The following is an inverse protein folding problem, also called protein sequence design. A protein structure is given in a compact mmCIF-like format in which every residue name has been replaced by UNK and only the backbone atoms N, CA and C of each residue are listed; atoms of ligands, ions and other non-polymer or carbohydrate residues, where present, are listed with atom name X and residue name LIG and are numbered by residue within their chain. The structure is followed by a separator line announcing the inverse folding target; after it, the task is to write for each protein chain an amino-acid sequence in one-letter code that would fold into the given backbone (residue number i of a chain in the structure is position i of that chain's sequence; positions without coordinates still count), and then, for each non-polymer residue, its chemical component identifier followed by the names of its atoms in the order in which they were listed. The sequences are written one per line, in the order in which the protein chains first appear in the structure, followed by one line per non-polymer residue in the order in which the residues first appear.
data_IF_714076417146
#
_entry.id   IF_714076417146
#
_cell.length_a   1.000
_cell.length_b   1.000
_cell.length_c   1.000
_cell.angle_alpha   90.00
_cell.angle_beta   90.00
_cell.angle_gamma   90.00
#
_symmetry.space_group_name_H-M   'P 1'
#
loop_
_entity.id
_entity.type
_entity.pdbx_description
1 polymer ?
#
# COMPACT_ATOMS: atom_id res chain seq x y z
N UNK A 1 -7.71 -3.39 9.96
CA UNK A 1 -6.74 -3.33 10.60
C UNK A 1 -7.02 -3.77 11.69
N UNK A 2 -7.95 -3.74 12.74
CA UNK A 2 -8.08 -4.04 14.18
C UNK A 2 -8.34 -5.58 14.41
N UNK A 3 -8.75 -6.54 13.23
CA UNK A 3 -8.59 -7.97 12.59
C UNK A 3 -7.07 -8.38 12.70
N UNK A 4 -6.34 -7.51 11.70
CA UNK A 4 -4.99 -8.10 12.08
C UNK A 4 -4.58 -7.89 12.65
N UNK A 5 -4.47 -7.28 14.01
CA UNK A 5 -3.60 -7.10 14.99
C UNK A 5 -4.58 -8.00 16.12
N UNK A 6 -5.48 -8.84 15.97
CA UNK A 6 -6.38 -9.86 17.09
C UNK A 6 -5.51 -11.24 16.93
N UNK A 7 -4.07 -11.49 17.35
CA UNK A 7 -3.55 -12.61 17.20
C UNK A 7 -3.84 -13.85 17.81
N UNK A 8 -4.96 -13.36 18.57
CA UNK A 8 -5.84 -14.61 19.42
C UNK A 8 -7.11 -15.10 18.40
N UNK A 9 -7.91 -14.21 17.82
CA UNK A 9 -8.90 -14.28 17.52
C UNK A 9 -8.28 -14.90 16.27
N UNK A 10 -7.46 -14.67 15.13
CA UNK A 10 -7.16 -14.72 13.58
C UNK A 10 -5.31 -15.12 14.15
N UNK A 11 -5.06 -16.40 14.31
CA UNK A 11 -3.85 -16.64 14.48
C UNK A 11 -2.74 -17.01 13.26
N UNK A 12 -1.42 -16.63 13.50
CA UNK A 12 -0.56 -17.24 12.66
C UNK A 12 0.54 -15.94 12.45
N UNK A 13 1.49 -16.69 11.67
CA UNK A 13 2.69 -15.36 11.56
C UNK A 13 2.58 -14.26 10.61
N UNK A 14 2.92 -13.16 10.35
CA UNK A 14 2.14 -12.35 9.63
C UNK A 14 3.44 -11.20 9.04
N UNK A 15 3.16 -10.40 8.15
CA UNK A 15 4.38 -9.80 7.92
C UNK A 15 3.71 -8.25 7.79
N UNK A 16 4.34 -7.16 7.97
CA UNK A 16 4.78 -5.96 7.80
C UNK A 16 5.50 -4.83 6.55
N UNK A 17 5.12 -4.22 5.83
CA UNK A 17 6.42 -3.32 5.41
C UNK A 17 7.66 -2.82 6.27
N UNK A 18 8.91 -3.28 5.67
CA UNK A 18 9.40 -2.08 6.65
C UNK A 18 10.35 -1.08 5.57
N UNK A 19 10.84 0.11 6.32
CA UNK A 19 11.05 1.31 5.56
C UNK A 19 11.49 1.34 4.39
N UNK A 20 12.69 0.46 4.03
CA UNK A 20 13.14 -0.17 3.22
C UNK A 20 12.15 -0.41 1.89
N UNK A 21 10.90 -0.65 1.73
CA UNK A 21 10.56 -0.75 1.15
C UNK A 21 9.80 0.33 0.78
N UNK A 22 9.81 1.47 1.32
CA UNK A 22 9.58 2.98 0.83
C UNK A 22 8.60 3.64 2.22
N UNK A 23 7.65 3.28 2.49
CA UNK A 23 6.97 3.89 3.93
C UNK A 23 6.72 2.22 4.79
N UNK A 24 6.64 2.26 6.00
CA UNK A 24 6.33 1.65 7.09
C UNK A 24 5.37 1.60 7.40
N UNK A 25 4.25 0.41 8.17
CA UNK A 25 2.81 0.67 8.12
C UNK A 25 2.18 0.97 8.95
N UNK A 26 2.23 2.22 9.64
CA UNK A 26 1.81 3.58 11.18
C UNK A 26 0.37 3.49 10.85
N UNK A 27 -0.08 3.73 9.33
CA UNK A 27 -1.58 4.20 9.10
C UNK A 27 -1.95 3.02 9.94
N UNK A 28 -1.94 1.31 9.40
CA UNK A 28 -2.06 0.78 9.49
C UNK A 28 -2.23 0.07 11.03
N UNK A 29 -1.32 0.48 11.57
CA UNK A 29 -1.06 0.43 13.14
C UNK A 29 -1.94 1.31 13.74
N UNK A 30 -2.44 2.22 13.33
CA UNK A 30 -3.32 3.60 13.94
C UNK A 30 -4.69 2.91 13.91
N UNK A 31 -4.91 2.74 12.62
CA UNK A 31 -6.19 1.81 12.29
C UNK A 31 -6.96 0.74 13.07
N UNK A 32 -5.91 0.36 13.67
CA UNK A 32 -5.40 -1.15 14.71
C UNK A 32 -5.79 -0.59 15.96
N UNK A 33 -5.51 0.32 16.36
CA UNK A 33 -6.11 1.26 17.63
C UNK A 33 -6.64 2.22 17.42
N UNK A 34 -7.57 1.76 16.54
CA UNK A 34 -9.23 2.62 16.69
C UNK A 34 -9.31 4.09 16.29
N UNK A 35 -8.43 4.47 15.63
CA UNK A 35 -8.00 5.55 14.93
C UNK A 35 -8.90 5.77 13.59
N UNK A 36 -9.95 6.41 13.51
CA UNK A 36 -10.83 6.69 12.59
C UNK A 36 -9.83 6.85 11.01
N UNK A 37 -10.37 6.57 9.68
CA UNK A 37 -9.78 7.01 8.75
C UNK A 37 -9.66 8.36 8.05
N UNK A 38 -10.07 8.92 8.44
CA UNK A 38 -10.62 10.24 8.35
C UNK A 38 -9.17 11.13 9.07
N UNK A 39 -8.87 10.43 10.03
CA UNK A 39 -8.12 11.17 11.47
C UNK A 39 -6.80 10.68 11.22
N UNK A 40 -5.93 9.95 10.70
CA UNK A 40 -4.55 9.52 9.99
C UNK A 40 -3.71 10.80 10.45
N UNK A 41 -4.30 11.43 9.87
CA UNK A 41 -3.08 12.80 9.88
C UNK A 41 -3.10 14.13 10.50
N UNK A 42 -2.14 14.40 11.32
CA UNK A 42 -0.74 13.82 11.28
C UNK A 42 -0.76 12.93 12.18
N UNK A 43 0.17 12.04 11.57
CA UNK A 43 0.52 10.80 12.10
C UNK A 43 0.97 10.97 13.93
N UNK A 44 0.32 10.48 14.46
CA UNK A 44 0.40 10.32 16.05
C UNK A 44 1.27 9.07 15.71
N UNK A 45 3.04 9.61 16.05
CA UNK A 45 4.13 8.60 15.59
C UNK A 45 3.98 7.67 16.62
N UNK A 46 3.98 8.34 18.05
CA UNK A 46 4.43 7.27 19.44
C UNK A 46 3.21 6.40 19.90
N UNK A 47 1.88 6.62 19.44
CA UNK A 47 0.72 5.81 19.21
C UNK A 47 0.71 4.76 18.24
N UNK A 48 1.45 4.96 16.99
CA UNK A 48 1.13 4.02 15.86
C UNK A 48 2.77 2.88 16.23
N UNK A 49 3.39 3.42 16.88
CA UNK A 49 4.60 2.22 17.65
C UNK A 49 4.76 1.49 18.33
N UNK A 50 3.59 2.08 19.67
CA UNK A 50 2.96 1.75 20.32
C UNK A 50 1.83 0.66 20.32
N UNK A 51 1.13 0.86 19.21
CA UNK A 51 0.36 -0.27 18.68
C UNK A 51 1.16 -1.26 17.82
N UNK A 52 2.55 -0.82 17.44
CA UNK A 52 3.21 -1.72 16.58
C UNK A 52 3.97 -2.82 17.19
N UNK A 53 3.85 -2.24 18.56
CA UNK A 53 4.53 -3.21 19.10
C UNK A 53 3.78 -4.20 19.86
N UNK A 54 2.40 -3.95 20.03
CA UNK A 54 1.54 -5.07 20.32
C UNK A 54 1.30 -6.36 19.28
N UNK A 55 1.16 -5.80 17.99
CA UNK A 55 1.62 -7.47 17.17
C UNK A 55 3.09 -7.56 16.53
N UNK A 56 3.98 -7.06 17.30
CA UNK A 56 5.32 -7.25 16.88
C UNK A 56 5.48 -8.99 17.06
N UNK A 57 5.15 -9.08 18.42
CA UNK A 57 5.27 -11.06 18.63
C UNK A 57 4.95 -11.79 17.18
N UNK A 58 4.15 -11.36 16.69
CA UNK A 58 3.34 -12.37 15.32
C UNK A 58 4.14 -12.20 14.02
N UNK A 59 5.10 -10.61 13.81
CA UNK A 59 5.47 -10.66 12.95
C UNK A 59 6.84 -11.49 12.45
N UNK A 60 6.87 -11.95 11.17
CA UNK A 60 7.71 -12.86 11.33
C UNK A 60 8.87 -11.77 10.45
N UNK A 61 8.35 -11.31 9.52
CA UNK A 61 9.41 -10.03 8.74
C UNK A 61 8.57 -9.04 8.34
N UNK A 62 9.65 -7.92 8.54
CA UNK A 62 8.98 -6.43 7.61
C UNK A 62 9.68 -6.89 6.57
N UNK A 63 8.67 -6.42 5.56
CA UNK A 63 9.29 -6.68 3.85
C UNK A 63 10.15 -5.83 3.47
N UNK A 64 10.64 -6.00 2.68
CA UNK A 64 11.99 -4.75 1.79
C UNK A 64 11.31 -4.68 0.91
N UNK A 65 10.97 -5.53 -0.06
CA UNK A 65 10.62 -6.02 -1.70
C UNK A 65 9.49 -6.51 -1.67
N UNK A 66 8.79 -6.02 -2.89
CA UNK A 66 7.57 -6.70 -3.28
C UNK A 66 7.38 -8.28 -3.63
N UNK A 67 8.59 -8.49 -4.07
CA UNK A 67 9.09 -9.69 -4.38
C UNK A 67 9.08 -10.99 -2.93
N UNK A 68 9.84 -10.49 -2.05
CA UNK A 68 9.56 -10.94 -0.64
C UNK A 68 8.32 -11.22 0.31
N UNK A 69 7.58 -10.12 -0.05
CA UNK A 69 6.01 -10.38 0.48
C UNK A 69 5.78 -11.16 -0.10
N UNK A 70 5.62 -11.22 -1.33
CA UNK A 70 4.74 -12.55 -2.64
C UNK A 70 5.13 -13.65 -2.19
N UNK A 71 6.21 -13.64 -1.70
CA UNK A 71 7.15 -15.40 -1.81
C UNK A 71 6.76 -15.70 -0.13
N UNK A 72 6.72 -14.67 0.77
CA UNK A 72 6.50 -15.30 2.19
C UNK A 72 5.11 -15.80 2.34
N UNK A 73 3.88 -15.53 1.63
CA UNK A 73 2.57 -15.37 1.46
C UNK A 73 2.26 -16.86 0.65
N UNK A 74 2.47 -17.03 -0.74
CA UNK A 74 2.75 -18.13 -1.51
C UNK A 74 3.38 -19.55 -0.75
N UNK A 75 4.39 -19.15 0.11
CA UNK A 75 5.23 -20.30 0.50
C UNK A 75 4.38 -20.67 1.88
N UNK A 76 3.49 -19.70 2.33
CA UNK A 76 2.88 -19.84 3.73
C UNK A 76 3.83 -19.64 4.73
N UNK A 77 4.57 -19.16 4.67
CA UNK A 77 5.69 -18.40 5.96
C UNK A 77 5.01 -17.39 6.52
N UNK A 78 3.83 -16.46 5.95
CA UNK A 78 2.89 -15.92 7.12
C UNK A 78 1.56 -15.97 5.91
N UNK A 79 0.55 -16.10 7.14
CA UNK A 79 -0.80 -16.41 6.59
C UNK A 79 -1.57 -14.74 6.47
N UNK A 80 -1.22 -13.85 6.78
CA UNK A 80 -1.66 -12.64 6.75
C UNK A 80 -0.81 -11.50 6.32
N UNK A 81 -0.51 -10.16 5.67
CA UNK A 81 0.25 -9.60 5.41
C UNK A 81 -0.31 -7.94 4.75
N UNK A 82 0.44 -7.00 5.02
CA UNK A 82 0.26 -5.39 4.29
C UNK A 82 0.81 -6.18 2.97
N UNK A 83 0.70 -5.72 2.26
CA UNK A 83 1.47 -6.21 0.48
C UNK A 83 0.67 -4.91 -0.81
N UNK A 84 1.66 -4.83 -1.59
CA UNK A 84 0.99 -4.37 -2.81
C UNK A 84 0.10 -4.94 -3.46
N UNK A 85 -0.87 -4.61 -3.56
CA UNK A 85 -2.28 -5.28 -4.80
C UNK A 85 -1.51 -6.69 -5.59
N UNK A 86 -1.15 -5.38 -6.63
CA UNK A 86 -0.14 -6.05 -7.50
C UNK A 86 0.86 -7.12 -7.48
N UNK A 87 1.51 -6.94 -6.01
CA UNK A 87 2.11 -8.56 -5.95
C UNK A 87 1.11 -9.61 -5.36
N UNK A 88 -0.21 -9.11 -4.63
CA UNK A 88 -0.80 -10.10 -4.24
C UNK A 88 -1.75 -10.73 -5.67
N UNK A 89 -1.99 -9.90 -6.38
CA UNK A 89 -3.10 -10.68 -7.68
C UNK A 89 -1.91 -11.46 -8.52
N UNK A 90 -0.98 -11.04 -8.67
CA UNK A 90 -0.19 -12.12 -9.58
C UNK A 90 0.06 -13.32 -9.20
N UNK A 91 -0.03 -13.46 -7.86
CA UNK A 91 0.41 -15.19 -7.21
C UNK A 91 -0.88 -15.66 -7.42
N UNK A 92 -2.10 -14.81 -6.71
CA UNK A 92 -3.51 -15.02 -7.06
C UNK A 92 -3.84 -15.65 -7.82
N UNK A 93 -3.71 -15.02 -9.53
CA UNK A 93 -4.03 -15.38 -10.55
C UNK A 93 -3.00 -16.94 -11.16
N UNK A 94 -2.36 -17.05 -10.38
CA UNK A 94 -1.51 -18.29 -10.50
C UNK A 94 -2.14 -19.32 -9.83
N UNK A 95 -3.40 -19.19 -8.98
CA UNK A 95 -4.08 -19.91 -8.36
C UNK A 95 -3.76 -20.35 -6.88
N UNK A 96 -2.72 -19.78 -6.24
CA UNK A 96 -2.25 -19.33 -4.49
C UNK A 96 -3.98 -18.99 -4.48
N UNK A 97 -4.16 -19.59 -2.68
CA UNK A 97 -5.78 -19.67 -1.98
C UNK A 97 -5.22 -18.68 -1.54
N UNK A 98 -4.95 -17.09 -2.10
CA UNK A 98 -4.75 -15.78 -1.63
C UNK A 98 -5.90 -14.70 -2.22
N UNK A 99 -6.14 -14.01 -1.04
CA UNK A 99 -7.17 -12.88 -1.40
C UNK A 99 -7.13 -11.83 -0.78
N UNK A 100 -7.55 -10.31 -1.42
CA UNK A 100 -7.46 -9.15 -0.89
C UNK A 100 -8.67 -8.69 -0.03
N UNK A 101 -8.29 -8.22 1.20
CA UNK A 101 -9.55 -7.60 1.77
C UNK A 101 -9.02 -6.07 1.19
N UNK A 102 -9.69 -5.23 0.87
CA UNK A 102 -10.01 -4.04 0.83
C UNK A 102 -10.59 -3.03 1.90
N UNK A 103 -10.98 -3.38 2.54
CA UNK A 103 -11.19 -2.48 3.75
C UNK A 103 -10.17 -1.60 4.50
N UNK A 104 -10.32 -0.18 4.50
CA UNK A 104 -9.27 0.14 4.97
C UNK A 104 -7.72 0.24 4.29
N UNK A 105 -7.59 -0.08 3.14
CA UNK A 105 -7.06 -0.06 2.38
C UNK A 105 -5.94 1.27 2.23
N UNK A 106 -4.52 1.30 1.80
CA UNK A 106 -3.92 2.43 1.05
C UNK A 106 -4.00 2.79 0.01
N UNK A 107 -4.14 3.37 -0.37
CA UNK A 107 -4.12 4.28 -1.62
C UNK A 107 -3.00 5.22 -2.15
N UNK A 108 -2.18 4.74 -2.55
CA UNK A 108 -1.37 5.44 -2.96
C UNK A 108 -1.34 6.20 -4.72
N UNK A 109 -0.60 7.10 -4.69
CA UNK A 109 -0.95 8.21 -5.82
C UNK A 109 0.83 7.93 -6.74
N UNK A 110 1.21 7.10 -7.69
CA UNK A 110 2.24 7.80 -8.57
C UNK A 110 2.04 8.97 -9.18
N UNK A 111 3.33 9.24 -9.27
CA UNK A 111 3.45 11.14 -10.14
C UNK A 111 4.14 10.65 -11.09
N UNK A 112 4.01 11.41 -12.15
CA UNK A 112 5.04 11.96 -13.50
C UNK A 112 5.29 13.23 -13.19
N UNK A 113 7.09 13.11 -12.85
CA UNK A 113 7.63 14.38 -13.36
C UNK A 113 8.54 14.74 -14.24
N UNK A 114 8.92 16.02 -14.81
CA UNK A 114 9.76 16.55 -15.48
C UNK A 114 10.75 17.08 -14.92
N UNK A 115 11.72 16.61 -14.72
CA UNK A 115 13.46 16.99 -14.41
C UNK A 115 13.60 18.22 -14.65
N UNK A 116 14.12 19.28 -13.62
CA UNK A 116 14.68 20.66 -13.71
C UNK A 116 15.99 20.31 -14.89
N UNK A 117 15.71 21.13 -15.96
CA UNK A 117 16.86 21.18 -17.15
C UNK A 117 17.03 19.62 -17.94
N UNK A 118 15.77 19.19 -17.89
CA UNK A 118 15.90 17.59 -18.84
C UNK A 118 15.66 18.09 -20.22
N UNK A 119 16.71 17.39 -20.70
CA UNK A 119 16.92 17.96 -22.51
C UNK A 119 15.65 17.97 -23.42
N UNK A 120 14.69 17.01 -23.36
CA UNK A 120 13.54 17.36 -23.83
C UNK A 120 12.17 17.57 -22.88
N UNK A 121 12.42 18.38 -22.17
CA UNK A 121 11.37 18.58 -21.69
C UNK A 121 9.72 18.41 -21.77
N UNK A 122 9.57 19.67 -23.21
CA UNK A 122 8.59 19.46 -23.94
C UNK A 122 8.07 17.61 -24.37
N UNK A 123 8.65 17.27 -24.86
CA UNK A 123 8.15 15.70 -24.87
C UNK A 123 8.16 14.92 -24.10
N UNK A 124 8.87 15.03 -22.87
CA UNK A 124 7.76 14.66 -21.34
C UNK A 124 6.70 15.04 -21.11
N UNK A 125 6.81 16.66 -21.17
CA UNK A 125 5.39 17.03 -21.14
C UNK A 125 4.03 16.37 -22.38
N UNK A 126 4.27 16.19 -23.35
CA UNK A 126 3.03 15.49 -24.25
C UNK A 126 3.46 13.96 -24.22
N UNK A 127 4.18 13.16 -23.68
CA UNK A 127 4.40 11.88 -22.86
C UNK A 127 3.31 11.96 -21.91
N UNK A 128 3.30 12.54 -20.50
CA UNK A 128 2.73 13.09 -19.58
C UNK A 128 1.10 13.47 -20.10
N UNK A 129 0.73 14.35 -20.76
CA UNK A 129 -0.43 14.48 -21.23
C UNK A 129 -1.08 13.05 -22.25
N UNK A 130 -0.60 12.40 -22.98
CA UNK A 130 -0.46 11.07 -23.64
C UNK A 130 -0.98 10.00 -22.65
N UNK A 131 -0.27 9.67 -21.57
CA UNK A 131 -0.27 8.77 -20.45
C UNK A 131 -1.21 9.01 -19.51
N UNK A 132 -1.96 10.25 -19.55
CA UNK A 132 -2.85 10.84 -18.42
C UNK A 132 -4.36 10.68 -19.22
N UNK A 133 -4.35 10.75 -20.89
CA UNK A 133 -5.89 10.34 -21.87
C UNK A 133 -6.38 9.11 -20.94
N UNK A 134 -8.05 9.52 -20.85
CA UNK A 134 -8.61 8.37 -20.15
C UNK A 134 -9.09 7.06 -21.03
N UNK A 135 -8.92 6.90 -22.08
CA UNK A 135 -8.43 5.77 -22.98
C UNK A 135 -7.05 4.94 -22.51
N UNK A 136 -6.20 5.58 -22.71
CA UNK A 136 -4.64 4.95 -22.44
C UNK A 136 -4.78 4.44 -20.82
N UNK A 137 -5.38 5.13 -19.96
CA UNK A 137 -5.05 4.49 -18.60
C UNK A 137 -6.36 3.80 -18.65
N UNK A 138 -7.57 3.06 -19.53
CA UNK A 138 -8.58 1.99 -19.59
C UNK A 138 -7.92 1.23 -19.61
N UNK A 139 -6.57 1.10 -21.29
CA UNK A 139 -6.06 0.02 -21.66
C UNK A 139 -4.75 -0.73 -20.75
N UNK A 140 -4.79 0.44 -19.59
CA UNK A 140 -3.23 -0.26 -19.00
C UNK A 140 -3.68 -0.76 -17.96
N UNK A 141 -4.95 -0.30 -17.53
CA UNK A 141 -5.47 -1.25 -16.41
C UNK A 141 -5.93 -2.73 -16.62
N UNK A 142 -6.18 -2.56 -17.90
CA UNK A 142 -5.94 -4.23 -18.09
C UNK A 142 -5.02 -4.97 -18.18
N UNK A 143 -3.56 -4.44 -18.25
CA UNK A 143 -2.25 -5.08 -18.20
C UNK A 143 -1.57 -5.42 -16.78
N UNK A 144 -2.33 -4.24 -15.86
CA UNK A 144 -1.78 -4.59 -14.13
C UNK A 144 -2.96 -3.85 -13.44
N UNK A 145 -3.31 -4.75 -12.54
CA UNK A 145 -4.07 -4.31 -11.89
C UNK A 145 -3.77 -2.58 -10.48
N UNK A 146 -3.83 -1.85 -11.39
CA UNK A 146 -3.51 -0.44 -10.75
C UNK A 146 -4.96 0.11 -11.28
N UNK A 147 -5.30 1.41 -10.66
CA UNK A 147 -6.37 2.08 -10.53
C UNK A 147 -5.82 2.96 -11.85
N UNK A 148 -6.44 3.56 -12.44
CA UNK A 148 -6.40 5.11 -12.81
C UNK A 148 -6.58 5.97 -12.28
N UNK A 149 -5.62 6.79 -12.56
CA UNK A 149 -5.76 7.97 -11.89
C UNK A 149 -6.77 9.33 -12.34
N UNK A 150 -7.12 9.01 -14.07
CA UNK A 150 -8.54 9.92 -14.79
C UNK A 150 -9.44 8.75 -14.19
N UNK A 151 -10.54 10.06 -13.63
CA UNK A 151 -11.96 9.22 -13.35
C UNK A 151 -12.30 8.45 -14.33
N UNK A 152 -12.53 9.44 -15.66
CA UNK A 152 -13.30 8.78 -17.09
C UNK A 152 -12.82 7.87 -17.41
N UNK A 153 -11.38 7.34 -16.98
CA UNK A 153 -11.30 5.69 -17.67
C UNK A 153 -11.99 4.58 -17.30
N UNK A 154 -12.53 4.55 -16.55
CA UNK A 154 -13.76 3.81 -15.63
C UNK A 154 -15.07 3.74 -16.81
N UNK A 155 -15.48 4.49 -17.82
CA UNK A 155 -16.44 4.24 -18.70
C UNK A 155 -15.95 3.87 -19.34
N UNK A 156 -14.56 2.83 -19.87
CA UNK A 156 -14.04 2.34 -20.77
C UNK A 156 -13.38 1.05 -20.58
N UNK A 157 -13.74 1.07 -18.68
CA UNK A 157 -13.17 -0.70 -18.57
C UNK A 157 -14.08 -1.55 -17.88
N UNK A 158 -13.79 -2.93 -18.27
CA UNK A 158 -14.86 -3.70 -17.84
C UNK A 158 -14.96 -4.00 -16.35
N UNK A 159 -16.58 -4.38 -16.07
CA UNK A 159 -17.08 -4.30 -14.73
C UNK A 159 -15.56 -5.43 -14.24
N UNK A 160 -15.48 -6.57 -14.45
CA UNK A 160 -14.75 -7.81 -13.78
C UNK A 160 -13.29 -6.93 -13.78
N UNK A 161 -12.67 -5.86 -14.44
CA UNK A 161 -11.33 -5.60 -14.23
C UNK A 161 -11.44 -4.55 -13.35
N UNK A 162 -12.49 -3.60 -13.09
CA UNK A 162 -12.53 -2.49 -12.14
C UNK A 162 -12.54 -3.16 -10.97
N UNK A 163 -13.56 -4.11 -10.83
CA UNK A 163 -13.77 -5.20 -9.60
C UNK A 163 -12.65 -5.29 -9.30
N UNK A 164 -11.37 -5.65 -9.66
CA UNK A 164 -9.79 -5.90 -8.88
C UNK A 164 -8.89 -4.74 -9.28
N UNK A 165 -9.38 -3.23 -9.31
CA UNK A 165 -8.93 -2.16 -8.82
C UNK A 165 -8.96 -1.63 -7.90
N UNK A 166 -7.34 -1.04 -7.40
CA UNK A 166 -7.68 -0.40 -5.93
C UNK A 166 -8.24 0.75 -5.85
N UNK A 167 -8.64 1.80 -7.27
CA UNK A 167 -9.23 2.86 -7.38
C UNK A 167 -10.56 2.65 -7.79
N UNK A 168 -11.09 1.52 -7.42
CA UNK A 168 -12.39 1.48 -8.24
C UNK A 168 -13.45 2.20 -6.78
N UNK A 169 -14.46 2.44 -7.42
CA UNK A 169 -15.48 3.34 -6.63
C UNK A 169 -15.96 2.48 -4.98
N UNK A 170 -16.33 1.00 -5.19
CA UNK A 170 -16.11 0.45 -3.91
C UNK A 170 -15.36 0.32 -3.11
N UNK A 171 -13.88 0.17 -3.81
CA UNK A 171 -12.93 -0.05 -2.71
C UNK A 171 -12.35 1.10 -2.11
N UNK A 172 -12.50 2.05 -3.13
CA UNK A 172 -12.15 3.58 -2.61
C UNK A 172 -12.92 4.27 -1.68
N UNK A 173 -14.13 3.75 -1.18
CA UNK A 173 -15.32 4.23 -0.16
C UNK A 173 -15.15 3.72 1.10
N UNK A 174 -14.21 2.51 0.91
CA UNK A 174 -13.61 2.01 2.68
C UNK A 174 -11.94 2.42 2.41
N UNK A 175 -10.92 2.71 1.42
CA UNK A 175 -9.80 2.62 1.64
C UNK A 175 -9.32 4.69 2.42
N UNK A 176 -8.25 4.72 3.03
CA UNK A 176 -7.72 5.98 2.56
C UNK A 176 -6.71 6.26 1.86
N UNK A 177 -6.34 7.93 1.56
CA UNK A 177 -5.45 7.89 0.63
C UNK A 177 -4.17 8.50 1.28
N UNK A 178 -2.93 7.50 1.34
CA UNK A 178 -1.90 8.19 1.56
C UNK A 178 -1.22 9.92 1.88
N UNK A 179 -0.92 10.08 2.74
CA UNK A 179 -0.55 11.87 2.65
C UNK A 179 0.84 11.44 2.29
N UNK A 180 1.31 11.79 0.80
CA UNK A 180 2.54 11.86 0.52
C UNK A 180 3.41 12.94 0.98
N UNK A 181 2.94 14.37 1.01
CA UNK A 181 3.18 15.88 1.92
C UNK A 181 3.97 15.15 3.26
N UNK A 182 2.59 14.81 4.08
CA UNK A 182 3.43 14.43 5.30
C UNK A 182 4.79 13.29 5.54
N UNK A 183 4.65 12.57 4.70
CA UNK A 183 5.79 11.47 4.74
C UNK A 183 6.90 12.37 4.30
N UNK A 184 6.96 12.69 2.96
CA UNK A 184 7.85 13.27 2.34
C UNK A 184 8.37 14.41 3.89
N UNK A 185 7.63 15.02 4.23
CA UNK A 185 8.22 16.11 5.31
C UNK A 185 8.80 15.63 6.86
N UNK A 186 8.39 13.96 7.06
CA UNK A 186 8.57 13.50 8.31
C UNK A 186 9.72 12.25 7.89
N UNK A 187 10.09 11.79 6.82
CA UNK A 187 10.86 10.68 6.50
C UNK A 187 12.02 10.23 7.24
N UNK A 188 12.51 11.55 7.88
CA UNK A 188 13.97 11.21 7.95
C UNK A 188 13.63 10.88 9.92
N UNK A 189 12.91 11.51 10.51
CA UNK A 189 12.23 11.31 11.58
C UNK A 189 11.69 10.15 11.75
N UNK A 190 11.16 9.65 11.11
CA UNK A 190 10.26 8.30 11.17
C UNK A 190 11.46 7.27 10.60
N UNK A 191 12.70 7.48 10.01
CA UNK A 191 14.13 6.76 10.00
C UNK A 191 14.44 6.69 11.25
N UNK A 192 14.92 7.63 11.73
CA UNK A 192 15.19 7.25 12.96
C UNK A 192 14.43 6.89 14.12
N UNK A 193 13.13 7.10 14.32
CA UNK A 193 12.56 6.18 15.06
C UNK A 193 12.18 4.81 15.11
N UNK A 194 11.68 4.52 13.11
CA UNK A 194 12.08 3.31 13.16
C UNK A 194 13.36 2.63 13.06
N UNK A 195 14.41 2.71 13.07
CA UNK A 195 16.08 2.48 13.95
C UNK A 195 16.09 1.84 14.63
N UNK A 196 15.74 2.47 15.64
CA UNK A 196 15.37 2.86 17.14
C UNK A 196 14.64 1.61 18.14
N UNK A 197 13.40 1.78 17.04
CA UNK A 197 12.49 0.67 17.62
C UNK A 197 12.54 -0.31 17.08
N UNK A 198 13.23 -0.96 16.06
CA UNK A 198 14.16 -2.08 15.55
C UNK A 198 15.23 -2.93 16.70
N UNK A 199 16.10 -2.26 17.15
CA UNK A 199 17.07 -2.51 17.99
C UNK A 199 16.46 -2.48 19.52
N UNK A 200 15.37 -2.15 19.79
CA UNK A 200 14.81 -2.69 21.03
C UNK A 200 14.10 -4.13 20.77
N UNK A 201 14.86 -4.71 21.83
CA UNK A 201 14.64 -6.44 21.39
C UNK A 201 12.93 -6.37 22.37
N UNK A 202 12.24 -7.05 21.42
CA UNK A 202 10.69 -7.19 22.31
C UNK A 202 10.88 -8.54 22.82
#
# INVERSE_FOLDING_TARGET
WAEFWDIKKFPGPRMLADLASGNVDLEFALLADGVARDKLYPIDIERAFKSLDRVRPAIRKFWDTGALSAQMLADKEVVLGSIWNGRLQAVADKGAPLAIEWNEASLQTQYWGVLKGAKSAENAQRFIDFACQPEIQANFAKLIPYGPSNRQAFKSIPADVAARLPSSPEHKATAFLQNGKWWADNRAKISERWSQWLLQKG
#
